data_IF_954161773547
#
_entry.id   IF_954161773547
#
_cell.length_a   1.000
_cell.length_b   1.000
_cell.length_c   1.000
_cell.angle_alpha   90.00
_cell.angle_beta   90.00
_cell.angle_gamma   90.00
#
_symmetry.space_group_name_H-M   'P 1'
#
loop_
_entity.id
_entity.type
_entity.pdbx_description
1 polymer ?
#
# COMPACT_ATOMS: atom_id res chain seq x y z
N UNK A 1 -26.17 -5.63 16.59
CA UNK A 1 -24.65 -5.74 16.51
C UNK A 1 -24.00 -5.14 15.67
N UNK A 2 -23.40 -3.64 15.39
CA UNK A 2 -22.40 -2.91 14.93
C UNK A 2 -21.43 -3.54 13.90
N UNK A 3 -21.36 -3.86 12.70
CA UNK A 3 -19.80 -4.22 11.97
C UNK A 3 -19.81 -2.93 11.42
N UNK A 4 -17.89 -3.13 12.09
CA UNK A 4 -16.79 -3.02 11.39
C UNK A 4 -15.81 -2.83 10.26
N UNK A 5 -15.93 -2.33 9.39
CA UNK A 5 -14.98 -2.64 7.82
C UNK A 5 -13.77 -1.81 7.96
N UNK A 6 -12.66 -2.71 7.78
CA UNK A 6 -11.52 -1.82 7.84
C UNK A 6 -10.75 -2.14 6.72
N UNK A 7 -10.29 -1.32 5.68
CA UNK A 7 -9.66 -1.52 4.50
C UNK A 7 -8.80 -0.35 4.23
N UNK A 8 -8.10 -0.88 3.02
CA UNK A 8 -7.12 0.41 3.03
C UNK A 8 -7.66 2.31 2.44
N UNK A 9 -7.27 3.03 3.19
CA UNK A 9 -7.40 4.11 2.73
C UNK A 9 -7.92 4.64 1.37
N UNK A 10 -8.45 6.05 0.77
CA UNK A 10 -8.40 6.58 0.02
C UNK A 10 -9.34 6.19 -0.88
N UNK A 11 -9.42 5.53 -2.14
CA UNK A 11 -10.53 5.26 -2.93
C UNK A 11 -11.35 3.94 -2.58
N UNK A 12 -10.11 2.90 -1.25
CA UNK A 12 -10.60 2.06 -1.72
C UNK A 12 -12.01 2.24 -0.35
N UNK A 13 -11.32 2.77 0.68
CA UNK A 13 -12.85 3.10 1.65
C UNK A 13 -13.67 3.75 1.08
N UNK A 14 -13.64 4.64 0.20
CA UNK A 14 -14.51 5.62 -0.42
C UNK A 14 -15.38 4.38 -1.09
N UNK A 15 -14.60 3.68 -2.05
CA UNK A 15 -15.43 2.78 -2.45
C UNK A 15 -16.45 1.98 -1.70
N UNK A 16 -15.82 1.50 -0.42
CA UNK A 16 -17.00 0.63 -0.04
C UNK A 16 -17.83 1.12 0.89
N UNK A 17 -17.32 2.59 1.59
CA UNK A 17 -18.80 3.76 1.76
C UNK A 17 -19.95 3.80 0.88
N UNK A 18 -19.37 4.12 -0.34
CA UNK A 18 -20.42 3.45 -1.51
C UNK A 18 -21.64 2.10 -1.47
N UNK A 19 -20.55 1.67 -1.62
CA UNK A 19 -21.42 0.08 -1.50
C UNK A 19 -21.90 -0.40 -0.31
N UNK A 20 -21.71 0.27 0.79
CA UNK A 20 -22.64 0.07 2.00
C UNK A 20 -23.89 1.29 2.23
N UNK A 21 -23.57 1.97 1.55
CA UNK A 21 -24.61 3.07 1.21
C UNK A 21 -25.77 2.93 -0.09
N UNK A 22 -25.37 2.39 -1.23
CA UNK A 22 -26.21 1.55 -2.25
C UNK A 22 -26.92 0.27 -1.46
N UNK A 23 -26.44 -0.41 -0.38
CA UNK A 23 -27.31 -1.43 -0.07
C UNK A 23 -27.97 -0.96 0.94
N UNK A 24 -28.10 0.44 2.07
CA UNK A 24 -28.72 1.17 2.56
C UNK A 24 -28.55 0.60 3.80
N UNK A 25 -27.07 0.53 3.86
CA UNK A 25 -26.32 -0.17 5.43
C UNK A 25 -25.64 0.92 5.79
N UNK A 26 -25.59 1.68 7.56
CA UNK A 26 -25.56 2.41 7.79
C UNK A 26 -23.96 1.84 8.86
N UNK A 27 -23.11 0.89 8.49
CA UNK A 27 -21.74 0.61 8.70
C UNK A 27 -20.83 1.48 8.70
N UNK A 28 -20.12 1.26 9.84
CA UNK A 28 -18.93 1.88 9.95
C UNK A 28 -17.71 1.69 9.05
N UNK A 29 -17.29 2.61 7.65
CA UNK A 29 -16.02 2.40 7.27
C UNK A 29 -14.67 3.10 7.87
N UNK A 30 -13.69 2.55 8.59
CA UNK A 30 -12.66 2.90 8.87
C UNK A 30 -11.30 2.64 7.91
N UNK A 31 -11.02 3.70 7.43
CA UNK A 31 -9.58 3.56 6.35
C UNK A 31 -8.12 4.17 6.54
N UNK A 32 -7.28 2.68 6.56
CA UNK A 32 -6.01 3.12 6.84
C UNK A 32 -5.22 3.49 5.72
N UNK A 33 -4.77 4.73 5.65
CA UNK A 33 -4.13 5.07 4.45
C UNK A 33 -2.41 4.66 4.18
N UNK A 34 -1.83 4.48 5.60
CA UNK A 34 -0.16 4.26 5.01
C UNK A 34 0.03 2.84 3.91
N UNK A 35 0.89 3.14 4.07
CA UNK A 35 1.12 2.14 2.80
C UNK A 35 2.77 1.08 3.37
N UNK A 36 1.90 0.73 4.56
CA UNK A 36 3.26 -0.58 5.40
C UNK A 36 4.12 -1.52 4.38
N UNK A 37 3.82 -1.15 2.71
CA UNK A 37 4.84 -2.25 2.24
C UNK A 37 5.94 -1.42 1.76
N UNK A 38 6.51 0.12 2.16
CA UNK A 38 7.14 0.98 1.80
C UNK A 38 7.71 1.99 3.39
N UNK A 39 9.32 1.82 3.70
CA UNK A 39 10.03 2.53 4.60
C UNK A 39 9.71 1.44 5.74
N UNK A 40 10.41 2.44 7.05
CA UNK A 40 10.50 1.86 8.20
C UNK A 40 9.31 1.15 8.78
N UNK A 41 9.59 0.27 9.20
CA UNK A 41 8.47 -0.45 10.35
C UNK A 41 8.66 -0.37 12.07
N UNK A 42 9.60 -0.10 12.24
CA UNK A 42 10.36 0.08 13.43
C UNK A 42 9.48 1.21 14.08
N UNK A 43 9.30 0.57 15.56
CA UNK A 43 8.23 1.66 16.33
C UNK A 43 7.30 2.13 15.43
N UNK A 44 6.80 1.24 14.50
CA UNK A 44 5.37 1.50 13.96
C UNK A 44 4.19 1.31 14.98
N UNK A 45 3.15 1.74 15.48
CA UNK A 45 2.30 1.99 16.64
C UNK A 45 2.56 2.17 17.98
N UNK A 46 3.88 2.76 17.76
CA UNK A 46 4.70 3.20 19.06
C UNK A 46 4.76 4.33 19.28
N UNK A 47 5.28 5.17 18.17
CA UNK A 47 4.80 6.55 17.55
C UNK A 47 5.21 6.62 16.60
N UNK A 48 4.30 8.02 16.12
CA UNK A 48 4.27 8.22 14.79
C UNK A 48 5.20 9.32 13.78
N UNK A 49 6.20 9.75 14.60
CA UNK A 49 7.75 10.28 14.13
C UNK A 49 8.51 9.00 12.55
N UNK A 50 8.69 8.15 13.18
CA UNK A 50 9.08 7.39 12.35
C UNK A 50 8.94 7.46 10.97
N UNK A 51 7.60 7.24 10.67
CA UNK A 51 6.67 7.10 9.67
C UNK A 51 6.11 8.57 9.36
N UNK A 52 5.71 9.20 10.09
CA UNK A 52 5.56 10.87 9.50
C UNK A 52 6.64 11.64 8.35
N UNK A 53 8.15 10.89 9.61
CA UNK A 53 9.46 11.67 8.61
C UNK A 53 9.62 11.33 7.59
N UNK A 54 9.46 9.60 6.98
CA UNK A 54 9.46 9.05 5.57
C UNK A 54 8.56 9.69 5.19
N UNK A 55 7.06 9.56 5.31
CA UNK A 55 6.26 10.08 4.17
C UNK A 55 6.12 11.46 3.92
N UNK A 56 6.97 12.64 4.97
CA UNK A 56 7.36 13.59 4.44
C UNK A 56 8.71 13.56 2.91
N UNK A 57 9.69 12.44 3.37
CA UNK A 57 10.63 12.28 2.43
C UNK A 57 9.86 11.98 1.39
N UNK A 58 9.08 11.36 1.34
CA UNK A 58 8.27 10.96 -0.29
C UNK A 58 7.90 11.69 -0.74
N UNK A 59 7.07 12.69 -0.33
CA UNK A 59 5.78 13.68 -0.99
C UNK A 59 6.72 14.86 -0.79
N UNK A 60 7.54 15.36 0.12
CA UNK A 60 8.30 16.96 0.01
C UNK A 60 7.00 17.64 0.96
N UNK A 61 7.13 19.07 0.63
CA UNK A 61 6.69 19.93 1.50
C UNK A 61 5.25 20.07 1.10
N UNK A 62 4.32 19.46 -0.01
CA UNK A 62 3.43 20.31 -0.37
C UNK A 62 2.24 19.32 -0.04
N UNK A 63 2.20 18.27 1.01
CA UNK A 63 1.36 17.26 1.53
C UNK A 63 0.76 17.68 3.33
N UNK A 64 0.00 17.04 3.48
CA UNK A 64 -0.70 17.55 4.68
C UNK A 64 0.25 17.15 5.80
N UNK A 65 0.02 17.41 7.14
CA UNK A 65 0.82 17.15 8.44
C UNK A 65 0.48 15.53 8.45
N UNK A 66 1.65 15.09 7.92
CA UNK A 66 1.75 13.35 8.30
C UNK A 66 1.78 13.07 9.92
N UNK A 67 2.32 13.64 10.59
CA UNK A 67 1.96 13.74 12.23
C UNK A 67 0.95 13.22 12.34
N UNK A 68 -0.11 14.27 12.41
CA UNK A 68 -1.09 14.54 12.35
C UNK A 68 -2.05 12.92 11.82
N UNK A 69 -1.68 13.31 10.92
CA UNK A 69 -2.56 11.73 9.62
C UNK A 69 -2.05 10.38 10.59
N UNK A 70 -1.12 10.39 10.70
CA UNK A 70 -0.62 8.57 11.26
C UNK A 70 -1.29 8.77 12.85
N UNK A 71 -0.95 9.90 13.82
CA UNK A 71 -1.85 9.74 14.87
C UNK A 71 -3.14 9.39 14.90
N UNK A 72 -3.67 9.99 13.48
CA UNK A 72 -4.97 9.85 13.45
C UNK A 72 -4.89 8.00 12.96
N UNK A 73 -4.80 7.77 12.43
CA UNK A 73 -4.57 5.79 12.19
C UNK A 73 -4.31 5.15 13.64
N UNK A 74 -3.46 5.94 14.72
CA UNK A 74 -3.14 5.17 15.69
C UNK A 74 -4.38 5.21 16.83
N UNK A 75 -5.18 6.28 16.67
CA UNK A 75 -6.12 6.81 17.02
C UNK A 75 -7.54 5.62 16.70
N UNK A 76 -7.70 5.79 15.47
CA UNK A 76 -8.72 4.68 14.47
C UNK A 76 -8.20 3.12 15.08
N UNK A 77 -6.71 2.65 15.53
CA UNK A 77 -6.91 1.41 15.83
C UNK A 77 -7.20 0.78 17.19
N UNK A 78 -6.86 1.99 17.83
CA UNK A 78 -6.97 1.91 19.26
C UNK A 78 -8.87 1.71 19.89
N UNK A 79 -9.57 2.90 19.31
CA UNK A 79 -11.12 3.04 18.70
C UNK A 79 -11.86 1.54 18.47
N UNK A 80 -10.74 0.96 17.51
CA UNK A 80 -11.26 -0.55 16.89
C UNK A 80 -11.03 -1.55 17.95
N UNK A 81 -9.67 -1.64 18.68
CA UNK A 81 -9.71 -2.50 19.75
C UNK A 81 -10.78 -2.23 20.65
N UNK A 82 -11.11 -1.07 21.17
CA UNK A 82 -11.84 -0.50 22.55
C UNK A 82 -13.42 -0.93 22.07
N UNK A 83 -13.75 -0.42 21.05
CA UNK A 83 -15.27 -0.78 20.45
C UNK A 83 -15.42 -2.38 20.82
N UNK A 84 -16.88 -2.86 20.38
CA UNK A 84 -17.85 -3.85 20.95
C UNK A 84 -18.28 -4.88 19.29
N UNK A 85 -18.03 -4.07 18.77
CA UNK A 85 -18.49 -4.31 17.25
C UNK A 85 -17.95 -5.32 16.28
N UNK A 86 -18.37 -6.10 15.32
CA UNK A 86 -17.90 -7.23 14.74
C UNK A 86 -16.86 -6.42 13.87
N UNK A 87 -15.43 -6.68 13.53
CA UNK A 87 -14.77 -6.14 12.50
C UNK A 87 -14.38 -6.99 11.41
N UNK A 88 -14.68 -6.41 10.18
CA UNK A 88 -14.36 -6.86 8.73
C UNK A 88 -13.09 -6.45 8.41
N UNK A 89 -11.82 -7.05 7.66
CA UNK A 89 -10.85 -7.15 7.27
C UNK A 89 -11.06 -7.09 5.77
N UNK A 90 -10.70 -6.05 5.20
CA UNK A 90 -10.73 -6.02 3.30
C UNK A 90 -9.69 -5.95 3.24
N UNK A 91 -9.29 -7.29 1.95
CA UNK A 91 -7.54 -7.46 1.63
C UNK A 91 -7.71 -7.96 0.48
N UNK A 92 -6.62 -7.94 -0.29
CA UNK A 92 -6.69 -8.59 -1.95
C UNK A 92 -4.86 -8.84 -1.50
N UNK A 93 -4.23 -9.40 -2.64
CA UNK A 93 -2.95 -9.92 -2.50
C UNK A 93 -1.82 -9.16 -3.20
N UNK A 94 -2.06 -8.05 -2.03
CA UNK A 94 -0.98 -7.16 -2.20
C UNK A 94 -0.11 -6.73 -0.98
N UNK A 95 1.08 -6.54 -0.80
CA UNK A 95 2.02 -6.41 -0.18
C UNK A 95 1.19 -5.51 0.99
N UNK A 96 0.69 -4.32 1.05
CA UNK A 96 0.22 -3.16 1.81
C UNK A 96 -1.27 -4.11 2.42
N UNK A 97 -2.15 -4.32 1.60
CA UNK A 97 -3.01 -5.53 2.30
C UNK A 97 -3.29 -6.00 3.52
N UNK A 98 -2.06 -7.00 3.50
CA UNK A 98 -1.50 -8.45 3.73
C UNK A 98 -0.79 -7.73 5.17
N UNK A 99 -0.24 -6.37 4.90
CA UNK A 99 0.14 -5.99 5.97
C UNK A 99 -0.57 -5.44 7.36
N UNK A 100 -2.06 -4.65 6.31
CA UNK A 100 -2.74 -4.21 7.22
C UNK A 100 -4.01 -5.16 7.74
N UNK A 101 -3.96 -6.03 7.04
CA UNK A 101 -4.42 -7.59 7.62
C UNK A 101 -3.72 -7.90 8.92
N UNK A 102 -2.11 -7.92 8.93
CA UNK A 102 -1.62 -8.27 10.15
C UNK A 102 -1.62 -7.28 11.45
N UNK A 103 -1.89 -5.98 11.03
CA UNK A 103 -1.58 -4.86 11.69
C UNK A 103 -2.78 -4.72 12.55
N UNK A 104 -4.10 -4.82 12.08
CA UNK A 104 -5.21 -5.02 12.75
C UNK A 104 -5.70 -6.42 13.60
N UNK A 105 -4.92 -7.67 13.29
CA UNK A 105 -5.09 -9.06 13.59
C UNK A 105 -4.44 -8.48 15.02
N UNK A 106 -2.99 -7.80 15.05
CA UNK A 106 -2.65 -7.65 16.12
C UNK A 106 -3.10 -6.67 17.23
N UNK A 107 -3.45 -5.83 16.69
CA UNK A 107 -4.44 -4.75 17.61
C UNK A 107 -5.79 -5.25 18.37
N UNK A 108 -6.36 -6.49 17.38
CA UNK A 108 -7.43 -7.14 18.36
C UNK A 108 -7.02 -8.11 18.72
N UNK A 109 -5.96 -8.43 18.82
CA UNK A 109 -5.17 -10.23 19.36
C UNK A 109 -6.06 -10.79 20.47
N UNK A 110 -6.60 -9.70 21.39
CA UNK A 110 -7.47 -9.80 22.91
C UNK A 110 -8.73 -10.08 23.05
N UNK A 111 -9.47 -9.80 21.38
CA UNK A 111 -10.73 -9.98 21.02
C UNK A 111 -11.11 -10.73 20.26
N UNK A 112 -10.23 -11.63 19.86
CA UNK A 112 -10.50 -12.73 18.47
C UNK A 112 -11.71 -13.20 18.02
N UNK A 113 -12.77 -13.27 18.77
CA UNK A 113 -14.20 -13.23 17.93
C UNK A 113 -14.77 -12.42 17.21
N UNK A 114 -14.03 -10.84 17.39
CA UNK A 114 -14.27 -9.84 16.88
C UNK A 114 -14.00 -9.93 15.29
N UNK A 115 -13.16 -10.22 14.74
CA UNK A 115 -11.91 -10.18 13.87
C UNK A 115 -12.59 -11.43 12.63
N UNK A 116 -13.42 -10.60 11.52
CA UNK A 116 -13.84 -11.19 10.31
C UNK A 116 -12.73 -10.75 9.29
N UNK A 117 -12.48 -11.37 7.94
CA UNK A 117 -12.16 -10.98 7.03
C UNK A 117 -13.31 -11.11 5.84
N UNK A 118 -12.78 -10.58 4.67
CA UNK A 118 -13.08 -10.71 3.12
C UNK A 118 -11.59 -10.54 2.49
N UNK A 119 -11.89 -11.89 1.68
CA UNK A 119 -10.77 -12.23 1.05
C UNK A 119 -10.75 -11.79 -0.72
N UNK A 120 -10.42 -10.61 -1.21
CA UNK A 120 -10.68 -10.06 -2.67
C UNK A 120 -9.47 -10.97 -3.63
N UNK A 121 -9.85 -10.80 -4.54
CA UNK A 121 -9.05 -11.75 -5.54
C UNK A 121 -8.77 -11.26 -6.92
N UNK A 122 -8.20 -11.45 -7.68
CA UNK A 122 -7.63 -10.81 -9.13
C UNK A 122 -8.93 -11.40 -10.11
N UNK A 123 -9.84 -12.52 -9.91
CA UNK A 123 -10.55 -13.49 -10.19
C UNK A 123 -12.18 -12.57 -9.90
N UNK A 124 -12.15 -11.23 -8.86
CA UNK A 124 -13.09 -10.83 -8.50
C UNK A 124 -13.42 -9.21 -9.68
N UNK A 125 -12.15 -9.01 -9.79
CA UNK A 125 -12.12 -7.79 -10.67
C UNK A 125 -12.91 -7.85 -12.25
N UNK A 126 -13.27 -7.12 -12.80
CA UNK A 126 -13.77 -7.00 -14.39
C UNK A 126 -12.94 -7.52 -15.33
N UNK A 127 -13.74 -7.83 -16.99
CA UNK A 127 -12.46 -7.99 -17.87
C UNK A 127 -11.67 -7.31 -18.33
N UNK A 128 -11.97 -5.88 -18.59
CA UNK A 128 -11.42 -4.81 -18.78
C UNK A 128 -10.31 -4.73 -17.55
N UNK A 129 -10.62 -4.88 -16.26
CA UNK A 129 -9.60 -4.65 -15.13
C UNK A 129 -8.63 -5.70 -14.84
N UNK A 130 -8.67 -7.10 -15.45
CA UNK A 130 -7.77 -7.86 -15.40
C UNK A 130 -7.10 -7.83 -16.32
N UNK A 131 -7.81 -7.57 -17.60
CA UNK A 131 -6.48 -7.43 -19.10
C UNK A 131 -5.70 -6.11 -18.61
N UNK A 132 -6.52 -4.98 -18.34
CA UNK A 132 -5.26 -3.84 -17.80
C UNK A 132 -4.23 -4.27 -16.98
N UNK A 133 -4.43 -4.70 -15.54
CA UNK A 133 -3.27 -5.27 -14.48
C UNK A 133 -2.29 -5.69 -15.34
N UNK A 134 -2.70 -6.79 -16.30
CA UNK A 134 -1.13 -7.33 -17.29
C UNK A 134 -0.45 -7.84 -16.48
N UNK A 135 -0.64 -8.61 -15.23
CA UNK A 135 0.87 -9.04 -14.21
C UNK A 135 0.71 -10.82 -13.87
N UNK A 136 2.01 -11.16 -13.70
CA UNK A 136 2.67 -12.55 -14.06
C UNK A 136 1.50 -13.21 -12.39
N UNK A 137 1.97 -11.92 -11.64
CA UNK A 137 1.85 -12.55 -10.14
C UNK A 137 0.13 -12.46 -9.78
N UNK A 138 -0.69 -12.01 -10.47
CA UNK A 138 -1.97 -12.13 -10.15
C UNK A 138 -2.28 -11.09 -9.02
N UNK A 139 -1.59 -10.47 -8.24
CA UNK A 139 -1.62 -9.52 -6.96
C UNK A 139 -2.51 -8.20 -7.89
N UNK A 140 -3.25 -8.02 -6.98
CA UNK A 140 -4.29 -6.88 -6.86
C UNK A 140 -4.43 -6.05 -5.70
N UNK A 141 -4.97 -4.83 -5.35
CA UNK A 141 -5.01 -3.98 -4.14
C UNK A 141 -6.81 -3.93 -4.11
N UNK A 142 -7.29 -3.69 -2.65
CA UNK A 142 -8.32 -3.21 -2.67
C UNK A 142 -8.82 -1.96 -3.30
N UNK A 143 -8.41 -1.00 -3.58
CA UNK A 143 -8.51 0.49 -4.00
C UNK A 143 -8.85 0.51 -5.99
N UNK A 144 -8.56 -0.94 -6.18
CA UNK A 144 -9.13 -1.42 -7.67
C UNK A 144 -10.56 -1.75 -7.86
N UNK A 145 -10.91 -2.46 -6.88
CA UNK A 145 -12.52 -2.68 -6.70
C UNK A 145 -13.21 -1.51 -6.80
N UNK A 146 -14.67 -1.50 -7.84
CA UNK A 146 -15.43 -0.85 -8.08
C UNK A 146 -16.49 -0.78 -6.46
N UNK A 147 -17.41 -0.27 -6.62
CA UNK A 147 -18.83 0.04 -5.38
C UNK A 147 -19.21 -1.44 -5.41
N UNK A 148 -19.59 -1.98 -6.71
CA UNK A 148 -20.41 -2.47 -7.08
C UNK A 148 -19.85 -4.14 -6.41
N UNK A 149 -18.33 -3.99 -6.94
CA UNK A 149 -17.60 -5.52 -6.46
C UNK A 149 -17.58 -5.62 -5.15
N UNK A 150 -17.67 -4.91 -4.51
CA UNK A 150 -16.92 -4.66 -2.98
C UNK A 150 -18.63 -5.23 -2.50
N UNK A 151 -19.60 -4.47 -2.80
CA UNK A 151 -20.94 -4.92 -2.27
C UNK A 151 -21.13 -6.70 -2.50
N UNK A 152 -21.08 -6.72 -3.62
CA UNK A 152 -20.89 -8.20 -3.65
C UNK A 152 -20.39 -9.18 -3.30
N UNK A 153 -18.92 -9.22 -3.00
CA UNK A 153 -17.80 -9.89 -1.98
C UNK A 153 -18.00 -9.56 -0.07
N UNK A 154 -19.14 -8.39 -0.18
CA UNK A 154 -19.98 -8.35 1.57
C UNK A 154 -19.99 -9.56 2.06
N UNK A 155 -21.19 -10.62 1.40
CA UNK A 155 -21.31 -11.66 1.97
C UNK A 155 -20.55 -12.87 2.62
N UNK A 156 -19.49 -12.52 1.82
CA UNK A 156 -18.15 -13.19 1.91
C UNK A 156 -17.20 -13.27 3.12
N UNK A 157 -17.72 -12.27 4.06
CA UNK A 157 -17.02 -11.96 5.50
C UNK A 157 -17.31 -13.00 6.28
N UNK A 158 -15.87 -13.71 6.43
CA UNK A 158 -15.58 -15.02 7.17
C UNK A 158 -15.07 -14.69 8.67
N UNK A 159 -15.23 -15.67 9.76
CA UNK A 159 -14.98 -15.38 11.04
C UNK A 159 -13.01 -15.86 10.37
N UNK A 160 -11.69 -15.33 11.23
CA UNK A 160 -10.65 -15.75 11.47
C UNK A 160 -10.52 -16.63 13.17
N UNK A 161 -9.75 -17.30 12.20
CA UNK A 161 -9.30 -18.27 13.99
C UNK A 161 -8.76 -17.98 14.60
N UNK A 162 -8.99 -18.32 15.81
CA UNK A 162 -7.86 -17.61 17.00
C UNK A 162 -6.42 -17.74 16.97
N UNK A 163 -5.59 -19.59 15.96
CA UNK A 163 -4.88 -19.32 15.62
C UNK A 163 -4.24 -19.09 14.70
N UNK A 164 -4.91 -18.30 13.52
CA UNK A 164 -4.37 -17.25 12.45
C UNK A 164 -4.43 -16.33 13.10
N UNK A 165 -4.73 -15.34 13.91
CA UNK A 165 -5.33 -14.37 14.18
C UNK A 165 -3.67 -14.01 15.17
N UNK A 166 -3.14 -14.93 16.11
CA UNK A 166 -2.40 -15.06 16.78
C UNK A 166 -0.74 -15.22 15.82
N UNK A 167 -1.10 -15.94 14.54
CA UNK A 167 -0.15 -15.87 13.43
C UNK A 167 0.27 -14.58 12.50
N UNK A 168 -1.24 -14.20 12.49
CA UNK A 168 -1.07 -12.34 12.45
C UNK A 168 -0.56 -11.64 12.52
N UNK A 169 -0.99 -11.50 14.20
CA UNK A 169 -0.28 -10.77 15.04
C UNK A 169 1.06 -10.95 14.90
N UNK A 170 2.16 -11.74 15.30
CA UNK A 170 3.06 -12.19 15.15
C UNK A 170 3.87 -11.76 13.97
N UNK A 171 3.38 -12.44 12.96
CA UNK A 171 4.04 -12.07 11.22
C UNK A 171 3.73 -9.93 11.25
N UNK A 172 2.84 -9.28 11.87
CA UNK A 172 3.16 -7.80 12.20
C UNK A 172 4.62 -7.60 13.12
N UNK A 173 4.77 -8.13 14.09
CA UNK A 173 5.88 -7.78 14.61
C UNK A 173 7.17 -8.10 14.33
N UNK A 174 7.51 -8.85 13.60
CA UNK A 174 8.34 -9.58 12.59
C UNK A 174 8.69 -8.62 11.53
N UNK A 175 7.91 -8.20 10.85
CA UNK A 175 7.86 -7.24 9.97
C UNK A 175 8.58 -5.98 10.62
N UNK A 176 7.75 -5.42 12.01
CA UNK A 176 8.60 -4.11 12.58
C UNK A 176 9.59 -4.48 12.51
N UNK A 177 10.08 -5.80 13.49
CA UNK A 177 11.66 -5.98 13.50
C UNK A 177 12.69 -5.97 12.64
N UNK A 178 11.85 -6.67 11.66
CA UNK A 178 12.91 -6.63 10.34
C UNK A 178 13.12 -4.97 9.80
N UNK A 179 12.39 -4.76 9.98
CA UNK A 179 12.64 -3.15 9.33
C UNK A 179 12.69 -2.52 8.08
N UNK A 180 12.81 -3.88 7.07
CA UNK A 180 12.83 -3.43 5.62
C UNK A 180 12.40 -2.36 4.91
N UNK A 181 13.18 -1.85 4.06
CA UNK A 181 12.84 -1.04 2.77
C UNK A 181 11.73 -1.15 2.40
N UNK A 182 11.35 -2.23 2.03
CA UNK A 182 10.57 -2.56 1.24
C UNK A 182 9.75 -3.71 1.36
N UNK A 183 8.54 -4.25 1.06
CA UNK A 183 8.43 -5.37 1.31
C UNK A 183 7.49 -6.14 0.81
N UNK A 184 7.87 -7.55 0.12
CA UNK A 184 7.10 -8.20 -1.31
C UNK A 184 6.17 -9.07 -0.39
N UNK A 185 4.88 -9.52 -1.04
CA UNK A 185 3.78 -10.22 -1.11
C UNK A 185 4.40 -11.92 -1.93
N UNK A 186 4.87 -12.96 -1.33
CA UNK A 186 5.73 -14.23 -2.19
C UNK A 186 5.37 -15.38 -1.46
N UNK A 187 4.56 -15.90 -2.12
CA UNK A 187 4.18 -17.31 -1.82
C UNK A 187 3.80 -17.23 -0.88
N UNK A 188 2.94 -16.60 -0.30
CA UNK A 188 2.22 -16.71 1.10
C UNK A 188 2.86 -15.82 2.56
N UNK A 189 4.39 -15.38 2.13
CA UNK A 189 4.86 -14.47 2.80
C UNK A 189 5.63 -13.39 2.65
N UNK A 190 5.89 -12.34 3.92
CA UNK A 190 6.53 -10.93 3.72
C UNK A 190 7.48 -11.34 3.65
N UNK A 191 8.14 -10.60 2.36
CA UNK A 191 9.80 -10.80 2.13
C UNK A 191 10.29 -9.58 1.93
N UNK A 192 12.16 -9.31 2.84
CA UNK A 192 12.08 -8.14 2.75
C UNK A 192 12.91 -7.48 1.44
N UNK A 193 13.38 -6.80 0.59
CA UNK A 193 13.52 -6.16 -0.21
C UNK A 193 14.20 -4.74 0.32
N UNK A 194 15.03 -4.37 -0.20
CA UNK A 194 15.58 -2.78 -0.62
C UNK A 194 15.48 -1.87 -1.78
N UNK A 195 15.81 -0.32 -1.53
CA UNK A 195 15.10 0.10 -2.40
C UNK A 195 16.18 0.33 -3.69
N UNK A 196 17.26 -0.32 -3.64
CA UNK A 196 17.86 -0.91 -5.11
C UNK A 196 17.28 -1.61 -6.00
N UNK A 197 16.74 -2.46 -5.23
CA UNK A 197 15.48 -3.72 -6.05
C UNK A 197 14.44 -2.41 -7.07
N UNK A 198 14.03 -1.51 -6.44
CA UNK A 198 13.16 -0.58 -7.34
C UNK A 198 13.86 0.38 -8.38
N UNK A 199 14.87 0.55 -7.42
CA UNK A 199 15.75 1.75 -8.05
C UNK A 199 16.28 1.43 -9.65
N UNK A 200 16.92 -0.65 -9.76
CA UNK A 200 17.69 -1.30 -10.36
C UNK A 200 16.51 -1.06 -11.91
N UNK A 201 14.98 -0.97 -11.65
CA UNK A 201 13.68 -1.41 -12.42
C UNK A 201 13.36 0.17 -12.95
N UNK A 202 13.68 1.27 -12.45
CA UNK A 202 13.70 2.66 -12.88
C UNK A 202 15.07 3.00 -13.73
N UNK A 203 15.69 2.43 -13.44
CA UNK A 203 17.00 3.15 -14.38
C UNK A 203 16.94 2.31 -15.52
N UNK A 204 16.54 0.78 -15.55
CA UNK A 204 17.25 -0.23 -16.76
C UNK A 204 15.26 0.12 -17.64
N UNK A 205 14.67 0.92 -17.32
CA UNK A 205 13.06 1.78 -17.99
C UNK A 205 13.62 2.97 -18.37
N UNK A 206 14.36 3.67 -17.80
CA UNK A 206 14.76 5.07 -18.25
C UNK A 206 15.31 5.33 -19.40
N UNK A 207 14.52 6.45 -20.43
CA UNK A 207 14.96 6.38 -21.69
C UNK A 207 16.26 7.87 -21.37
N UNK A 208 17.34 7.23 -22.65
CA UNK A 208 18.58 8.11 -22.44
C UNK A 208 18.08 9.10 -23.16
N UNK A 209 17.25 9.41 -23.90
CA UNK A 209 16.38 11.13 -24.00
C UNK A 209 15.44 11.45 -23.14
N UNK A 210 14.69 12.61 -23.28
CA UNK A 210 13.98 13.00 -22.47
C UNK A 210 12.89 12.80 -22.54
N UNK A 211 11.96 11.82 -21.63
CA UNK A 211 10.76 11.85 -21.75
C UNK A 211 9.79 12.42 -20.69
N UNK A 212 8.47 12.64 -20.46
CA UNK A 212 7.88 12.74 -19.34
C UNK A 212 7.83 11.89 -18.43
N UNK A 213 8.13 12.17 -16.99
CA UNK A 213 8.34 11.75 -15.58
C UNK A 213 6.91 10.71 -15.15
N UNK A 214 6.28 11.39 -15.90
CA UNK A 214 4.34 10.21 -15.50
C UNK A 214 4.85 9.07 -16.40
N UNK A 215 5.62 9.18 -17.73
CA UNK A 215 5.51 7.96 -18.35
C UNK A 215 6.21 6.60 -18.01
N UNK A 216 7.48 7.17 -16.79
CA UNK A 216 8.77 6.27 -16.78
C UNK A 216 7.72 6.45 -15.63
N UNK A 217 6.88 6.71 -14.23
CA UNK A 217 6.19 6.59 -13.54
C UNK A 217 5.03 5.45 -13.51
N UNK A 218 4.44 5.93 -14.75
CA UNK A 218 3.11 4.89 -15.10
C UNK A 218 3.66 3.79 -15.42
N UNK A 219 4.77 3.43 -16.39
CA UNK A 219 5.46 1.93 -16.31
C UNK A 219 5.60 1.35 -15.52
N UNK A 220 6.67 2.07 -14.53
CA UNK A 220 6.75 1.30 -13.38
C UNK A 220 6.17 0.93 -12.66
N UNK A 221 4.88 1.57 -12.40
CA UNK A 221 3.59 0.77 -11.82
C UNK A 221 3.08 0.17 -12.23
N UNK A 222 3.14 0.04 -13.49
CA UNK A 222 2.29 -1.54 -14.22
C UNK A 222 3.56 -2.72 -14.20
N UNK A 223 4.60 -2.26 -15.01
CA UNK A 223 5.66 -3.41 -14.72
C UNK A 223 6.39 -3.73 -13.56
N UNK A 224 6.78 -2.67 -12.64
CA UNK A 224 7.27 -3.64 -11.39
C UNK A 224 6.64 -4.75 -10.86
N UNK A 225 7.02 -5.75 -11.20
CA UNK A 225 6.28 -7.08 -11.13
C UNK A 225 7.15 -7.87 -10.49
N UNK A 226 7.29 -7.36 -9.19
CA UNK A 226 7.81 -8.38 -7.89
C UNK A 226 6.84 -8.34 -6.42
N UNK A 227 6.32 -10.16 -6.56
CA UNK A 227 5.82 -10.31 -5.41
C UNK A 227 5.13 -9.06 -4.75
N UNK A 228 3.90 -8.81 -5.53
CA UNK A 228 2.60 -7.83 -5.07
C UNK A 228 3.29 -6.38 -3.76
N UNK A 229 4.15 -6.07 -4.73
CA UNK A 229 4.57 -4.40 -4.31
C UNK A 229 3.97 -3.72 -5.70
N UNK A 230 2.89 -3.39 -4.85
CA UNK A 230 2.02 -2.15 -5.76
C UNK A 230 3.02 -0.94 -5.20
N UNK A 231 3.74 -0.48 -6.10
CA UNK A 231 4.45 0.52 -5.89
C UNK A 231 3.66 2.08 -6.64
N UNK A 232 3.10 2.83 -5.84
CA UNK A 232 2.43 4.24 -5.73
C UNK A 232 3.55 5.12 -6.90
N UNK A 233 2.59 6.22 -7.09
CA UNK A 233 3.35 6.81 -8.21
C UNK A 233 4.14 7.81 -7.25
N UNK A 234 3.78 8.41 -5.56
CA UNK A 234 4.68 8.90 -5.20
C UNK A 234 5.28 7.93 -4.94
N UNK A 235 5.71 7.01 -4.28
CA UNK A 235 7.00 6.11 -4.20
C UNK A 235 7.73 6.04 -5.23
N UNK A 236 7.46 5.53 -6.42
CA UNK A 236 8.06 5.54 -7.62
C UNK A 236 8.85 6.89 -8.27
N UNK A 237 8.37 8.39 -7.81
CA UNK A 237 8.78 9.29 -8.11
C UNK A 237 9.30 9.77 -7.10
N UNK A 238 9.30 9.67 -6.15
CA UNK A 238 10.35 10.02 -4.61
C UNK A 238 11.81 8.64 -5.07
N UNK A 239 11.65 7.70 -5.61
CA UNK A 239 12.71 6.87 -5.88
C UNK A 239 13.77 7.36 -7.48
N UNK A 240 12.80 8.18 -8.12
CA UNK A 240 13.34 8.76 -9.03
C UNK A 240 14.30 9.88 -9.22
N UNK A 241 13.58 11.04 -8.26
CA UNK A 241 14.31 11.97 -7.16
C UNK A 241 15.41 11.68 -6.46
N UNK A 242 15.35 10.19 -5.99
CA UNK A 242 17.06 9.80 -5.13
C UNK A 242 18.10 9.84 -6.11
N UNK A 243 17.59 8.84 -7.20
CA UNK A 243 18.21 8.51 -8.38
C UNK A 243 19.02 9.72 -9.62
N UNK A 244 18.11 10.33 -9.20
CA UNK A 244 18.97 11.99 -9.71
C UNK A 244 19.76 12.67 -8.93
N UNK A 245 19.46 12.44 -7.52
CA UNK A 245 20.33 13.43 -6.30
C UNK A 245 21.97 12.30 -6.16
N UNK A 246 21.79 10.96 -6.65
CA UNK A 246 23.19 10.34 -7.06
C UNK A 246 23.65 10.25 -8.41
N UNK A 247 22.99 10.87 -9.26
CA UNK A 247 23.43 11.37 -10.92
C UNK A 247 23.26 9.74 -11.45
N UNK A 248 22.30 9.06 -11.55
CA UNK A 248 21.92 7.89 -11.82
C UNK A 248 21.01 8.24 -13.08
N UNK A 249 19.65 9.52 -12.77
CA UNK A 249 18.98 9.94 -13.56
C UNK A 249 19.58 11.25 -13.65
N UNK A 250 18.70 12.00 -14.72
CA UNK A 250 19.07 13.56 -15.07
C UNK A 250 17.69 14.12 -14.93
N UNK A 251 16.94 15.17 -14.35
CA UNK A 251 15.81 16.17 -14.05
C UNK A 251 16.52 16.80 -15.27
N UNK A 252 15.05 17.18 -15.63
CA UNK A 252 15.09 18.69 -16.85
C UNK A 252 15.27 19.94 -15.99
N UNK A 253 14.35 20.31 -14.40
CA UNK A 253 14.08 21.07 -13.71
C UNK A 253 15.11 20.53 -12.77
N UNK A 254 15.77 21.95 -12.07
CA UNK A 254 16.92 21.20 -11.37
C UNK A 254 15.66 21.59 -9.71
N UNK A 255 14.68 21.33 -9.57
CA UNK A 255 13.83 21.59 -8.31
C UNK A 255 12.58 20.20 -8.63
N UNK A 256 12.25 19.60 -7.82
CA UNK A 256 11.69 18.77 -6.93
C UNK A 256 9.91 19.47 -7.82
N UNK A 257 9.59 19.63 -9.32
CA UNK A 257 8.89 19.96 -9.84
C UNK A 257 7.81 18.66 -9.78
N UNK A 258 6.79 18.95 -9.46
CA UNK A 258 5.46 18.08 -9.91
C UNK A 258 5.80 16.35 -10.83
N UNK A 259 5.32 15.64 -10.26
CA UNK A 259 5.44 14.64 -11.53
C UNK A 259 4.88 14.61 -12.65
N UNK A 260 3.90 15.52 -12.68
CA UNK A 260 2.86 16.02 -14.11
C UNK A 260 3.66 17.12 -15.31
N UNK A 261 4.88 17.84 -14.45
CA UNK A 261 5.57 18.44 -15.74
C UNK A 261 7.00 18.51 -15.62
N UNK A 262 7.58 17.64 -15.06
CA UNK A 262 9.21 17.07 -15.39
C UNK A 262 8.95 16.41 -16.33
N UNK A 263 10.30 16.47 -16.50
CA UNK A 263 11.40 15.38 -17.62
C UNK A 263 12.07 14.43 -17.12
N UNK A 264 12.63 13.54 -17.19
CA UNK A 264 13.06 12.67 -16.81
C UNK A 264 14.06 12.05 -18.11
N UNK A 265 15.53 11.63 -17.94
CA UNK A 265 16.40 10.57 -18.29
C UNK A 265 17.19 10.06 -17.98
N UNK A 266 17.74 8.92 -18.41
CA UNK A 266 18.97 8.46 -17.86
C UNK A 266 20.34 8.94 -17.74
N UNK A 267 20.82 9.07 -17.02
CA UNK A 267 22.41 9.43 -16.98
C UNK A 267 23.70 9.18 -17.57
N UNK A 268 24.13 9.87 -18.42
CA UNK A 268 24.97 9.22 -19.52
C UNK A 268 26.19 8.54 -19.03
N UNK A 269 26.45 8.56 -17.95
CA UNK A 269 27.52 7.62 -17.28
C UNK A 269 26.91 6.49 -17.07
N UNK A 270 25.42 6.07 -16.78
CA UNK A 270 25.05 4.98 -15.98
C UNK A 270 25.00 3.85 -16.84
N UNK A 271 25.25 4.28 -18.51
CA UNK A 271 25.31 2.88 -19.76
C UNK A 271 26.80 2.65 -20.17
N UNK A 272 27.66 3.29 -19.64
CA UNK A 272 29.02 2.80 -19.59
C UNK A 272 29.67 1.46 -18.96
N UNK A 273 28.49 0.24 -18.33
CA UNK A 273 29.08 -0.68 -17.80
C UNK A 273 28.23 -1.65 -18.34
N UNK A 274 27.60 -1.33 -19.43
CA UNK A 274 27.36 -2.74 -19.70
C UNK A 274 27.71 -3.53 -20.98
#
# INVERSE_FOLDING_TARGET
>A
MSTIHVIQGGTAAASLREALAAAGRDERVVGLLDDLGVGPLKGADETSDVRAAFWQRVLGDQIPDWKAEIEGEFARLDELATDTGQVVVWHAPCVGDKLLLRRVAYHLRSVPQRLNEVRLSAADLDATQRTALARADHACSTGMFSPTQLGKRRPAAAPISVLRIGRLALEWQEAKHLNAELRYWISNTIKSGHYADLDAQIVARASTDWQPARQLVGRIMAEADRGGLFVSDAVAWWRCRELAAVGRLELQDDAPAALSVTHVRAARAANASR
#
